data_IF_546521483653
#
_entry.id   IF_546521483653
#
_cell.length_a   1.000
_cell.length_b   1.000
_cell.length_c   1.000
_cell.angle_alpha   90.00
_cell.angle_beta   90.00
_cell.angle_gamma   90.00
#
_symmetry.space_group_name_H-M   'P 1'
#
loop_
_entity.id
_entity.type
_entity.pdbx_description
1 polymer ?
#
# COMPACT_ATOMS: atom_id res chain seq x y z
N UNK A 1 6.92 -7.95 -5.24
CA UNK A 1 6.75 -6.76 -5.75
C UNK A 1 7.90 -6.12 -4.51
N UNK A 2 8.51 -5.23 -5.21
CA UNK A 2 8.85 -4.19 -4.27
C UNK A 2 8.39 -3.41 -3.81
N UNK A 3 8.57 -2.85 -2.29
CA UNK A 3 7.31 -2.08 -1.44
C UNK A 3 7.16 -0.42 -1.98
N UNK A 4 8.08 0.07 -2.81
CA UNK A 4 8.39 1.28 -2.97
C UNK A 4 7.73 1.27 -4.22
N UNK A 5 7.59 0.27 -4.72
CA UNK A 5 6.61 0.41 -5.97
C UNK A 5 5.13 -0.21 -6.09
N UNK A 6 4.79 -0.78 -5.01
CA UNK A 6 3.08 -1.02 -4.08
C UNK A 6 3.05 0.71 -3.66
N UNK A 7 3.92 1.66 -3.14
CA UNK A 7 3.68 2.72 -2.46
C UNK A 7 3.70 3.62 -3.77
N UNK A 8 4.24 3.86 -4.91
CA UNK A 8 4.45 4.56 -5.92
C UNK A 8 2.86 4.36 -6.36
N UNK A 9 2.42 3.39 -6.72
CA UNK A 9 0.98 2.77 -7.48
C UNK A 9 -0.14 3.79 -6.23
N UNK A 10 -0.26 3.66 -5.00
CA UNK A 10 -1.03 3.96 -4.21
C UNK A 10 -1.05 5.48 -4.44
N UNK A 11 0.22 6.01 -4.62
CA UNK A 11 0.27 7.67 -4.49
C UNK A 11 -0.39 8.39 -6.05
N UNK A 12 -0.16 7.37 -6.64
CA UNK A 12 -0.60 7.86 -8.44
C UNK A 12 -2.21 7.89 -7.98
N UNK A 13 -2.96 7.58 -7.00
CA UNK A 13 -4.24 7.25 -6.95
C UNK A 13 -4.93 8.20 -5.35
N UNK A 14 -3.66 8.79 -5.34
CA UNK A 14 -3.91 9.58 -4.23
C UNK A 14 -3.74 9.23 -2.31
N UNK A 15 -3.11 8.11 -2.44
CA UNK A 15 -2.58 7.55 -1.08
C UNK A 15 -1.32 8.18 -0.34
N UNK A 16 -1.69 8.86 1.04
CA UNK A 16 -0.59 9.59 1.30
C UNK A 16 -0.13 8.31 2.83
N UNK A 17 1.20 8.81 3.13
CA UNK A 17 1.55 8.05 4.27
C UNK A 17 0.48 8.88 5.64
N UNK A 18 0.46 8.04 6.60
CA UNK A 18 -0.40 8.51 7.12
C UNK A 18 0.19 8.27 8.97
N UNK A 19 0.69 7.32 9.30
CA UNK A 19 1.56 6.54 10.73
C UNK A 19 2.04 5.65 10.11
N UNK A 20 3.04 5.14 11.29
CA UNK A 20 4.06 4.00 11.43
C UNK A 20 2.97 3.37 12.55
N UNK A 21 3.27 1.77 11.57
CA UNK A 21 2.30 0.82 12.78
C UNK A 21 3.47 0.25 12.91
N UNK A 22 3.30 -1.02 14.30
CA UNK A 22 4.23 -2.31 14.43
C UNK A 22 4.82 -2.64 13.07
N UNK A 23 4.48 -3.60 12.32
CA UNK A 23 4.49 -4.12 10.95
C UNK A 23 4.35 -3.48 10.12
N UNK A 24 3.08 -2.51 9.86
CA UNK A 24 2.54 -2.01 8.78
C UNK A 24 2.56 -0.54 8.74
N UNK A 25 3.37 0.25 7.55
CA UNK A 25 2.24 1.59 7.58
C UNK A 25 0.85 1.97 6.91
N UNK A 26 0.54 2.84 7.50
CA UNK A 26 -1.01 2.96 7.13
C UNK A 26 -1.03 4.19 6.17
N UNK A 27 -2.03 4.24 5.18
CA UNK A 27 -1.82 5.30 3.85
C UNK A 27 -3.02 5.68 4.21
N UNK A 28 -3.56 6.70 3.74
CA UNK A 28 -4.77 7.28 3.77
C UNK A 28 -5.19 8.13 2.53
N UNK A 29 -6.67 7.96 2.14
CA UNK A 29 -6.98 8.83 1.13
C UNK A 29 -8.45 8.92 1.24
N UNK A 30 -9.12 10.41 1.54
CA UNK A 30 -10.08 10.53 2.20
C UNK A 30 -10.19 9.39 3.81
N UNK A 31 -11.71 8.64 3.04
CA UNK A 31 -11.62 7.94 4.39
C UNK A 31 -11.75 5.88 4.15
N UNK A 32 -10.89 5.99 2.79
CA UNK A 32 -10.00 4.75 2.76
C UNK A 32 -8.37 4.73 3.24
N UNK A 33 -8.29 3.37 3.41
CA UNK A 33 -7.20 3.00 4.64
C UNK A 33 -6.64 1.94 4.05
N UNK A 34 -5.57 2.09 4.06
CA UNK A 34 -4.47 0.75 3.44
C UNK A 34 -3.73 0.59 4.22
N UNK A 35 -3.38 -0.85 4.74
CA UNK A 35 -2.00 -1.15 5.48
C UNK A 35 -0.87 -1.75 4.77
N UNK A 36 0.41 -1.15 4.74
CA UNK A 36 1.39 -1.67 3.74
C UNK A 36 2.17 -2.24 4.88
N UNK A 37 2.61 -3.30 4.39
CA UNK A 37 3.80 -3.85 4.94
C UNK A 37 5.22 -3.33 4.75
N UNK A 38 6.14 -3.16 5.84
CA UNK A 38 6.96 -2.74 6.37
C UNK A 38 8.44 -4.02 5.72
N UNK A 39 8.21 -4.71 4.83
CA UNK A 39 8.98 -5.53 4.45
C UNK A 39 9.39 -5.04 2.90
N UNK A 40 10.69 -4.74 2.60
CA UNK A 40 11.32 -4.54 1.23
C UNK A 40 10.72 -4.87 0.17
N UNK A 41 10.08 -6.36 0.04
CA UNK A 41 9.67 -7.25 -0.80
C UNK A 41 8.07 -7.53 -0.18
N UNK A 42 7.60 -6.82 -0.89
CA UNK A 42 5.71 -7.29 -0.78
C UNK A 42 5.77 -8.90 -1.40
N UNK A 43 5.19 -9.87 -0.50
CA UNK A 43 4.31 -11.00 -1.14
C UNK A 43 3.75 -10.83 -2.35
N UNK A 44 3.68 -11.72 -3.21
CA UNK A 44 2.93 -11.23 -4.53
C UNK A 44 1.60 -11.24 -4.20
N UNK A 45 0.78 -12.60 -3.59
CA UNK A 45 -0.35 -12.43 -2.80
C UNK A 45 -0.94 -11.46 -2.51
N UNK A 46 -0.19 -10.95 -1.19
CA UNK A 46 -0.66 -9.28 -0.48
C UNK A 46 -0.86 -8.18 -1.77
N UNK A 47 -0.01 -8.39 -2.45
CA UNK A 47 0.51 -7.12 -3.59
C UNK A 47 -0.44 -7.01 -4.70
N UNK A 48 -0.76 -8.38 -5.42
CA UNK A 48 -2.07 -8.64 -5.94
C UNK A 48 -3.49 -8.28 -5.60
N UNK A 49 -3.65 -8.42 -3.60
CA UNK A 49 -4.84 -8.61 -3.26
C UNK A 49 -5.04 -6.52 -3.13
N UNK A 50 -3.89 -6.08 -2.41
CA UNK A 50 -4.49 -4.48 -2.56
C UNK A 50 -4.54 -3.74 -4.00
N UNK A 51 -3.29 -4.26 -4.81
CA UNK A 51 -4.03 -3.74 -6.08
C UNK A 51 -5.35 -4.15 -7.24
N UNK A 52 -5.79 -4.99 -6.54
CA UNK A 52 -6.75 -5.55 -6.90
C UNK A 52 -8.05 -4.39 -6.13
N UNK A 53 -8.08 -4.46 -5.19
CA UNK A 53 -8.96 -3.78 -4.30
C UNK A 53 -9.04 -2.33 -4.79
N UNK A 54 -8.09 -1.26 -5.61
CA UNK A 54 -8.04 -0.13 -5.22
C UNK A 54 -8.04 -0.16 -7.08
N UNK A 55 -8.65 -1.25 -7.70
CA UNK A 55 -8.48 -1.60 -9.31
C UNK A 55 -6.98 -0.70 -10.21
N UNK A 56 -5.84 -1.21 -9.17
CA UNK A 56 -4.93 -0.76 -9.71
C UNK A 56 -4.13 -1.87 -10.43
N UNK A 57 -3.24 -1.37 -11.52
CA UNK A 57 -2.77 -2.81 -12.54
C UNK A 57 -1.12 -3.35 -12.03
#
# INVERSE_FOLDING_TARGET
MKRRELIKRLESIGFRFKEHGGNHDTYKRGTDTEQVPRHNEINEITAKRILKKWSLK
#
